data_IF_019131046900
#
_entry.id   IF_019131046900
#
_cell.length_a   1.000
_cell.length_b   1.000
_cell.length_c   1.000
_cell.angle_alpha   90.00
_cell.angle_beta   90.00
_cell.angle_gamma   90.00
#
_symmetry.space_group_name_H-M   'P 1'
#
loop_
_entity.id
_entity.type
_entity.pdbx_description
1 polymer ?
#
# COMPACT_ATOMS: atom_id res chain seq x y z
N UNK A 1 36.78 -6.97 -20.16
CA UNK A 1 36.79 -8.01 -20.86
C UNK A 1 35.89 -8.47 -21.84
N UNK A 2 35.25 -8.29 -22.73
CA UNK A 2 33.86 -8.83 -23.16
C UNK A 2 33.55 -10.41 -22.94
N UNK A 3 32.59 -10.67 -22.39
CA UNK A 3 31.97 -12.21 -22.09
C UNK A 3 30.37 -12.72 -22.26
N UNK A 4 30.20 -13.36 -22.37
CA UNK A 4 29.02 -13.64 -23.31
C UNK A 4 27.67 -13.18 -22.13
N UNK A 5 27.06 -13.15 -22.08
CA UNK A 5 25.59 -12.54 -21.08
C UNK A 5 25.24 -14.40 -20.34
N UNK A 6 25.73 -15.54 -20.37
CA UNK A 6 26.13 -16.65 -19.94
C UNK A 6 26.81 -16.48 -18.92
N UNK A 7 28.25 -16.16 -19.12
CA UNK A 7 29.41 -16.40 -18.35
C UNK A 7 29.10 -15.18 -17.50
N UNK A 8 28.34 -13.88 -17.98
CA UNK A 8 28.51 -12.63 -16.72
C UNK A 8 27.72 -13.51 -15.78
N UNK A 9 26.05 -14.09 -16.15
CA UNK A 9 25.51 -14.54 -14.91
C UNK A 9 25.77 -15.45 -14.15
N UNK A 10 26.90 -16.17 -14.57
CA UNK A 10 27.46 -16.96 -14.12
C UNK A 10 28.28 -16.63 -12.50
N UNK A 11 29.73 -15.59 -13.00
CA UNK A 11 29.74 -14.91 -12.39
C UNK A 11 29.58 -14.01 -11.21
N UNK A 12 28.27 -13.30 -11.50
CA UNK A 12 27.08 -12.90 -10.54
C UNK A 12 26.13 -13.62 -9.66
N UNK A 13 26.17 -15.11 -10.07
CA UNK A 13 25.67 -15.92 -9.05
C UNK A 13 24.03 -15.52 -9.81
N UNK A 14 23.78 -15.21 -11.23
CA UNK A 14 22.22 -15.04 -11.42
C UNK A 14 22.04 -15.85 -12.40
N UNK A 15 20.56 -15.84 -12.54
CA UNK A 15 19.90 -16.58 -13.60
C UNK A 15 20.57 -16.12 -14.98
N UNK A 16 20.43 -16.35 -16.28
CA UNK A 16 20.95 -15.80 -17.81
C UNK A 16 19.59 -15.03 -17.68
N UNK A 17 18.36 -15.71 -17.79
CA UNK A 17 17.19 -14.57 -17.93
C UNK A 17 16.83 -13.34 -17.41
N UNK A 18 17.41 -13.51 -16.13
CA UNK A 18 17.48 -12.34 -15.45
C UNK A 18 18.78 -10.76 -16.05
N UNK A 19 19.56 -11.57 -16.21
CA UNK A 19 20.35 -10.38 -17.16
C UNK A 19 19.72 -10.21 -18.32
N UNK A 20 19.68 -11.18 -19.29
CA UNK A 20 18.89 -10.64 -20.27
C UNK A 20 17.66 -9.58 -20.04
N UNK A 21 16.80 -9.86 -19.52
CA UNK A 21 15.65 -8.66 -18.94
C UNK A 21 16.75 -7.43 -18.04
N UNK A 22 17.64 -6.81 -17.52
CA UNK A 22 18.38 -6.18 -17.27
C UNK A 22 19.18 -5.71 -18.58
N UNK A 23 19.54 -6.59 -20.06
CA UNK A 23 19.53 -5.69 -21.32
C UNK A 23 18.15 -5.03 -21.67
N UNK A 24 17.43 -5.42 -21.61
CA UNK A 24 15.63 -5.22 -22.39
C UNK A 24 15.51 -3.71 -22.00
N UNK A 25 15.64 -3.57 -20.41
CA UNK A 25 15.58 -2.52 -19.70
C UNK A 25 16.68 -1.47 -19.59
N UNK A 26 17.99 -1.68 -20.40
CA UNK A 26 18.65 -0.81 -20.53
C UNK A 26 19.46 -0.60 -19.34
N UNK A 27 20.04 -1.37 -18.28
CA UNK A 27 20.15 -1.17 -17.17
C UNK A 27 21.83 -1.54 -17.19
N UNK A 28 22.01 -2.08 -18.10
CA UNK A 28 23.60 -2.71 -18.32
C UNK A 28 24.53 -2.13 -19.17
N UNK A 29 24.98 -0.89 -19.08
CA UNK A 29 25.73 -0.29 -19.97
C UNK A 29 26.59 -0.39 -21.00
N UNK A 30 27.20 -1.63 -20.65
CA UNK A 30 28.67 -1.86 -21.83
C UNK A 30 27.81 -3.41 -22.52
N UNK A 31 26.43 -3.55 -22.63
CA UNK A 31 25.82 -4.81 -22.74
C UNK A 31 25.63 -4.53 -24.51
N UNK A 32 26.39 -5.05 -25.28
CA UNK A 32 26.23 -4.86 -26.75
C UNK A 32 25.83 -6.23 -27.47
N UNK A 33 25.51 -6.14 -28.69
CA UNK A 33 25.00 -7.72 -29.56
C UNK A 33 25.81 -7.21 -30.73
N UNK A 34 26.77 -8.55 -30.30
CA UNK A 34 27.67 -9.29 -32.00
C UNK A 34 27.49 -10.49 -31.91
N UNK A 35 27.03 -10.76 -33.66
CA UNK A 35 26.81 -11.21 -33.96
C UNK A 35 25.26 -12.50 -33.62
N UNK A 36 24.25 -11.62 -33.17
CA UNK A 36 23.39 -12.43 -32.33
C UNK A 36 23.27 -12.65 -30.71
N UNK A 37 24.65 -12.81 -30.26
CA UNK A 37 25.24 -13.08 -28.93
C UNK A 37 25.11 -11.40 -27.97
N UNK A 38 24.35 -11.97 -26.52
CA UNK A 38 24.85 -10.59 -26.02
C UNK A 38 26.16 -10.78 -25.31
N UNK A 39 27.11 -9.63 -25.65
CA UNK A 39 28.46 -9.42 -25.01
C UNK A 39 28.25 -8.20 -23.93
N UNK A 40 28.95 -8.71 -22.86
CA UNK A 40 29.01 -7.60 -21.45
C UNK A 40 30.30 -7.48 -20.96
N UNK A 41 30.50 -6.43 -20.57
CA UNK A 41 32.28 -6.15 -19.95
C UNK A 41 31.87 -6.71 -19.02
N UNK A 42 33.00 -7.62 -18.54
CA UNK A 42 33.39 -8.66 -17.30
C UNK A 42 33.55 -7.75 -16.48
N UNK A 43 33.98 -6.50 -16.46
CA UNK A 43 34.63 -5.59 -15.58
C UNK A 43 33.14 -4.89 -14.51
N UNK A 44 31.73 -4.84 -15.77
CA UNK A 44 30.69 -3.91 -15.20
C UNK A 44 30.02 -4.42 -13.88
N UNK A 45 29.93 -3.83 -12.92
CA UNK A 45 29.69 -4.31 -11.82
C UNK A 45 28.03 -4.94 -12.06
N UNK A 46 27.23 -5.89 -11.35
CA UNK A 46 26.12 -5.80 -11.26
C UNK A 46 25.55 -5.15 -11.32
N UNK A 47 24.41 -4.70 -11.81
CA UNK A 47 23.54 -3.34 -11.30
C UNK A 47 22.47 -3.76 -9.93
N UNK A 48 22.76 -3.47 -9.05
CA UNK A 48 22.09 -3.80 -8.22
C UNK A 48 21.76 -2.23 -6.96
N UNK A 49 20.33 -1.67 -8.06
CA UNK A 49 19.85 -0.70 -7.47
C UNK A 49 18.36 -0.45 -6.24
N UNK A 50 18.87 -1.92 -5.66
CA UNK A 50 17.92 -1.86 -4.67
C UNK A 50 19.11 -1.62 -3.41
N UNK A 51 17.96 -0.73 -2.87
CA UNK A 51 17.97 0.62 -1.99
C UNK A 51 18.68 -0.63 -0.27
N UNK A 52 19.52 -0.30 0.25
CA UNK A 52 19.73 -0.50 1.72
C UNK A 52 19.82 0.53 2.78
N UNK A 53 19.67 0.35 3.45
CA UNK A 53 19.89 1.32 5.02
C UNK A 53 19.16 2.60 4.54
N UNK A 54 20.16 3.48 4.28
CA UNK A 54 20.58 4.75 4.23
C UNK A 54 19.16 5.53 2.63
N UNK A 55 19.62 4.86 1.76
CA UNK A 55 19.18 4.96 0.55
C UNK A 55 17.54 5.42 0.25
N UNK A 56 16.26 5.12 1.37
CA UNK A 56 15.35 5.09 1.77
C UNK A 56 14.79 7.04 1.53
N UNK A 57 13.82 6.76 1.17
CA UNK A 57 13.42 8.05 1.34
C UNK A 57 12.12 8.25 2.91
N UNK A 58 12.29 9.16 3.72
CA UNK A 58 11.83 9.32 4.72
C UNK A 58 11.00 10.74 4.74
N UNK A 59 9.86 10.42 5.31
CA UNK A 59 9.32 11.75 5.91
C UNK A 59 8.73 11.62 7.41
N UNK A 60 9.27 12.30 8.23
CA UNK A 60 8.50 12.80 9.03
C UNK A 60 8.65 11.23 10.38
N UNK A 61 10.40 11.05 9.77
CA UNK A 61 10.76 9.54 10.83
C UNK A 61 9.90 8.38 9.86
N UNK A 62 9.30 8.55 9.14
CA UNK A 62 8.56 6.82 8.19
C UNK A 62 9.28 7.09 7.07
N UNK A 63 9.60 5.74 6.55
CA UNK A 63 9.77 5.26 5.03
C UNK A 63 8.30 5.73 4.29
N UNK A 64 9.10 6.64 3.14
CA UNK A 64 7.87 6.90 2.22
C UNK A 64 7.73 5.50 0.92
N UNK A 65 7.14 4.60 0.84
CA UNK A 65 6.33 3.41 0.17
C UNK A 65 5.46 3.70 -1.05
N UNK A 66 5.69 3.06 -2.12
CA UNK A 66 4.32 3.12 -2.90
C UNK A 66 3.24 2.41 -2.56
N UNK A 67 3.41 1.15 -2.16
CA UNK A 67 2.03 -0.03 -1.75
C UNK A 67 2.76 -0.60 -0.22
N UNK A 68 1.73 -0.59 0.28
CA UNK A 68 1.52 -1.96 1.51
C UNK A 68 0.65 -3.23 1.34
N UNK A 69 1.43 -4.51 1.45
CA UNK A 69 0.67 -5.22 1.22
C UNK A 69 0.85 -6.97 2.30
N UNK A 70 0.05 -7.43 2.50
CA UNK A 70 0.09 -8.51 3.61
C UNK A 70 -0.95 -9.77 2.96
N UNK A 71 0.48 -10.95 2.83
CA UNK A 71 -0.08 -12.21 2.69
C UNK A 71 -1.71 -12.67 3.23
N UNK A 72 -2.86 -13.24 2.10
CA UNK A 72 -3.95 -13.47 2.92
C UNK A 72 -4.16 -14.11 4.15
N UNK A 73 -5.01 -13.86 5.25
CA UNK A 73 -4.82 -14.45 6.75
C UNK A 73 -3.68 -14.16 7.30
N UNK A 74 -3.11 -13.79 7.12
CA UNK A 74 -1.75 -13.34 7.98
C UNK A 74 -1.43 -11.51 8.16
N UNK A 75 -1.70 -11.16 9.66
CA UNK A 75 -1.54 -9.94 10.32
C UNK A 75 -0.02 -9.39 9.91
N UNK A 76 0.73 -10.46 9.72
CA UNK A 76 2.56 -10.31 9.32
C UNK A 76 2.82 -11.88 9.09
N UNK A 77 3.95 -11.34 8.12
CA UNK A 77 4.98 -10.58 7.95
C UNK A 77 4.10 -9.33 7.05
N UNK A 78 4.69 -7.59 7.24
CA UNK A 78 4.07 -7.26 6.08
C UNK A 78 5.40 -6.98 5.41
N UNK A 79 4.91 -6.40 3.64
CA UNK A 79 5.71 -6.00 2.72
C UNK A 79 5.03 -4.49 2.02
N UNK A 80 6.46 -4.02 1.67
CA UNK A 80 6.01 -2.83 1.03
C UNK A 80 6.99 -2.94 0.17
N UNK A 81 5.94 -1.80 -0.88
CA UNK A 81 6.73 -1.66 -2.49
C UNK A 81 7.69 -0.19 -2.76
N UNK A 82 8.71 -0.49 -3.02
CA UNK A 82 9.59 0.89 -3.31
C UNK A 82 9.87 1.19 -4.62
N UNK A 83 9.70 1.59 -5.78
CA UNK A 83 10.34 1.25 -6.75
C UNK A 83 9.48 0.07 -7.51
N UNK A 84 10.09 -0.08 -7.96
CA UNK A 84 9.98 -1.72 -8.77
C UNK A 84 9.78 -3.09 -7.80
N UNK A 85 10.81 -2.99 -6.51
CA UNK A 85 11.05 -3.74 -5.57
C UNK A 85 10.21 -3.94 -4.66
N UNK A 86 10.37 -5.19 -3.71
CA UNK A 86 9.64 -5.20 -2.61
C UNK A 86 10.33 -5.45 -1.82
N UNK A 87 9.93 -5.29 -0.49
CA UNK A 87 10.83 -5.31 0.98
C UNK A 87 9.84 -6.05 1.90
N UNK A 88 10.73 -6.75 2.93
CA UNK A 88 9.89 -6.58 3.99
C UNK A 88 9.88 -5.94 5.24
N UNK A 89 9.18 -5.25 5.91
CA UNK A 89 8.63 -4.13 7.15
C UNK A 89 8.38 -5.11 8.52
N UNK A 90 9.10 -4.67 9.20
CA UNK A 90 9.10 -4.98 10.43
C UNK A 90 8.31 -3.84 11.26
N UNK A 91 7.53 -3.99 12.43
CA UNK A 91 6.99 -3.46 13.05
C UNK A 91 7.96 -2.14 13.42
N UNK A 92 7.54 -0.99 13.66
CA UNK A 92 8.25 -0.56 14.19
C UNK A 92 7.73 -0.11 15.32
N UNK A 93 6.13 -0.25 15.74
CA UNK A 93 5.84 0.19 17.32
C UNK A 93 6.42 1.20 17.22
N UNK A 94 5.27 2.43 16.73
CA UNK A 94 5.36 3.87 17.60
C UNK A 94 5.21 3.69 18.66
N UNK A 95 5.70 4.07 19.55
CA UNK A 95 5.21 3.76 21.05
C UNK A 95 6.01 3.10 22.08
N UNK A 96 7.29 1.97 21.88
CA UNK A 96 7.48 1.19 22.01
C UNK A 96 9.48 1.22 21.72
N UNK A 97 9.25 1.16 20.38
CA UNK A 97 10.80 1.44 19.66
C UNK A 97 10.80 2.73 19.47
N UNK A 98 12.43 3.23 19.70
CA UNK A 98 12.56 4.73 19.24
C UNK A 98 13.22 4.38 17.96
N UNK A 99 13.46 3.75 17.15
CA UNK A 99 13.88 3.39 15.98
C UNK A 99 12.88 2.49 14.48
N UNK A 100 12.97 3.59 13.70
CA UNK A 100 12.05 2.72 12.50
C UNK A 100 12.71 1.73 11.83
N UNK A 101 13.35 0.63 11.57
CA UNK A 101 13.92 -0.12 11.37
C UNK A 101 13.45 0.15 9.69
N UNK A 102 14.44 -0.36 9.12
CA UNK A 102 14.48 -0.33 7.61
C UNK A 102 14.27 -1.06 7.28
N UNK A 103 13.04 -1.08 5.92
CA UNK A 103 12.99 -1.90 4.83
C UNK A 103 14.29 -2.75 4.25
N UNK A 104 13.85 -4.32 4.79
CA UNK A 104 14.40 -5.29 4.20
C UNK A 104 14.44 -5.81 3.00
N UNK A 105 15.18 -5.79 1.92
CA UNK A 105 14.71 -6.80 0.42
C UNK A 105 14.32 -7.64 0.63
N UNK A 106 13.38 -8.32 -0.40
CA UNK A 106 13.01 -9.34 -0.61
C UNK A 106 12.45 -10.02 -1.97
N UNK A 107 12.54 -10.95 -2.44
CA UNK A 107 11.68 -10.94 -4.01
C UNK A 107 10.51 -11.23 -3.13
N UNK A 108 9.29 -10.76 -4.74
CA UNK A 108 8.17 -10.43 -4.87
C UNK A 108 7.63 -11.41 -4.15
N UNK A 109 6.94 -11.21 -2.47
CA UNK A 109 6.45 -12.41 -1.80
C UNK A 109 5.02 -12.95 -2.83
N UNK A 110 4.54 -12.07 -3.42
CA UNK A 110 3.26 -12.28 -3.99
C UNK A 110 2.95 -12.71 -5.44
N UNK A 111 4.55 -13.42 -6.15
CA UNK A 111 4.62 -13.86 -7.35
C UNK A 111 3.45 -15.13 -7.75
N UNK A 112 3.55 -15.88 -6.57
CA UNK A 112 2.30 -16.92 -6.38
C UNK A 112 1.61 -17.31 -5.21
N UNK A 113 0.90 -16.26 -4.99
CA UNK A 113 0.09 -15.64 -4.00
C UNK A 113 -1.15 -14.78 -3.82
N UNK A 114 -2.54 -15.12 -2.88
CA UNK A 114 -3.13 -14.07 -3.06
C UNK A 114 -2.44 -13.07 -2.09
N UNK A 115 -1.98 -11.56 -2.09
CA UNK A 115 -2.19 -10.85 -1.76
C UNK A 115 -3.55 -10.27 -1.40
N UNK A 116 -3.46 -9.48 0.13
CA UNK A 116 -4.63 -8.39 0.04
C UNK A 116 -4.13 -7.04 0.17
N UNK A 117 -4.99 -6.10 0.00
CA UNK A 117 -5.00 -4.62 -0.32
C UNK A 117 -4.83 -4.42 0.93
N UNK A 118 -4.43 -3.02 1.48
CA UNK A 118 -3.68 -2.51 2.50
C UNK A 118 -4.32 -2.74 3.60
N UNK A 119 -3.18 -2.84 4.19
CA UNK A 119 -3.82 -2.15 5.66
C UNK A 119 -4.26 -0.88 5.92
N UNK A 120 -5.39 -0.89 6.21
CA UNK A 120 -5.70 0.83 6.42
C UNK A 120 -4.57 1.80 6.85
N UNK A 121 -4.18 2.62 6.05
CA UNK A 121 -3.05 3.32 5.60
C UNK A 121 -2.78 3.69 7.11
N UNK A 122 -3.57 3.86 7.68
CA UNK A 122 -3.53 4.48 9.43
C UNK A 122 -3.17 3.04 9.92
N UNK A 123 -3.19 2.33 9.94
CA UNK A 123 -2.31 1.14 10.59
C UNK A 123 -0.76 1.43 10.07
N UNK A 124 -1.12 1.60 8.91
CA UNK A 124 0.93 1.44 8.26
C UNK A 124 1.64 2.36 8.97
N UNK A 125 1.42 3.43 9.91
CA UNK A 125 1.86 4.42 10.10
C UNK A 125 2.08 3.86 11.37
N UNK A 126 1.12 3.95 12.53
CA UNK A 126 1.46 3.12 14.21
C UNK A 126 2.33 2.06 14.22
N UNK A 127 1.99 1.15 13.43
CA UNK A 127 2.44 -0.40 13.55
C UNK A 127 4.22 -0.30 12.88
N UNK A 128 4.02 0.21 11.79
CA UNK A 128 5.10 -0.11 10.50
C UNK A 128 5.71 1.17 10.28
N UNK A 129 5.70 2.33 10.58
CA UNK A 129 6.60 3.49 10.03
C UNK A 129 6.54 4.07 8.86
N UNK A 130 5.68 3.85 8.45
CA UNK A 130 5.53 3.85 6.59
C UNK A 130 4.61 4.92 6.42
N UNK A 131 4.64 5.91 4.77
CA UNK A 131 3.87 6.71 4.92
C UNK A 131 3.71 6.59 3.38
N UNK A 132 2.30 6.77 2.58
CA UNK A 132 2.39 6.54 1.20
C UNK A 132 3.04 7.53 0.41
N UNK A 133 3.49 7.11 -0.95
CA UNK A 133 4.28 8.39 -1.45
C UNK A 133 3.26 8.93 -2.68
N UNK A 134 2.24 8.55 -2.96
CA UNK A 134 0.93 9.01 -3.33
C UNK A 134 0.19 9.97 -2.05
N UNK A 135 0.42 11.40 -1.75
CA UNK A 135 -0.40 11.60 -1.20
C UNK A 135 -2.12 11.48 -1.42
N UNK A 136 -2.59 11.83 -2.61
CA UNK A 136 -3.74 11.58 -2.58
C UNK A 136 -4.69 10.23 -2.16
N UNK A 137 -3.52 9.19 -1.70
CA UNK A 137 -3.93 7.87 -1.82
C UNK A 137 -4.97 6.99 -0.64
N UNK A 138 -5.06 7.95 0.71
CA UNK A 138 -6.12 8.22 1.52
C UNK A 138 -7.25 8.27 0.52
N UNK A 139 -7.35 9.64 -0.03
CA UNK A 139 -8.27 10.05 -0.52
C UNK A 139 -8.80 9.02 -1.78
N UNK A 140 -8.08 8.81 -2.44
CA UNK A 140 -8.58 7.83 -3.69
C UNK A 140 -8.98 6.60 -3.23
N UNK A 141 -8.52 5.74 -1.86
CA UNK A 141 -8.83 4.70 -1.71
C UNK A 141 -10.10 4.93 -0.30
N UNK A 142 -10.67 6.00 -0.11
CA UNK A 142 -11.72 6.58 0.48
C UNK A 142 -12.94 6.43 -0.01
N UNK A 143 -14.20 5.61 0.16
CA UNK A 143 -14.95 5.77 -0.75
C UNK A 143 -16.14 7.20 -0.76
N UNK A 144 -16.76 7.03 -1.97
CA UNK A 144 -17.37 8.40 -2.15
C UNK A 144 -18.60 8.60 -1.18
N UNK A 145 -18.90 9.81 -1.28
CA UNK A 145 -19.69 10.19 -0.08
C UNK A 145 -21.37 9.62 -0.42
N UNK A 146 -22.37 9.49 0.45
CA UNK A 146 -23.55 8.95 -0.19
C UNK A 146 -24.29 10.59 -0.93
N UNK A 147 -25.09 10.51 -1.80
CA UNK A 147 -26.10 11.68 -1.98
C UNK A 147 -27.04 12.09 -0.95
N UNK A 148 -27.80 13.16 -0.92
CA UNK A 148 -28.74 13.13 -0.05
C UNK A 148 -30.34 12.28 -0.46
N UNK A 149 -29.97 12.73 -2.18
CA UNK A 149 -31.21 11.33 -2.34
C UNK A 149 -31.04 9.36 -2.51
N UNK A 150 -29.97 9.64 -2.13
CA UNK A 150 -29.41 8.18 -2.14
C UNK A 150 -29.91 7.71 0.27
N UNK A 151 -29.22 8.60 0.64
CA UNK A 151 -29.52 8.53 2.27
C UNK A 151 -31.03 8.48 2.23
N UNK A 152 -31.87 9.57 1.93
CA UNK A 152 -33.57 9.86 1.63
C UNK A 152 -34.02 8.30 1.52
N UNK A 153 -33.31 7.65 0.32
CA UNK A 153 -34.08 5.89 0.15
C UNK A 153 -33.94 5.31 1.55
N UNK A 154 -32.48 5.10 1.25
CA UNK A 154 -32.08 4.41 2.68
C UNK A 154 -32.69 4.57 4.04
N UNK A 155 -32.91 5.78 4.39
CA UNK A 155 -33.53 6.12 5.70
C UNK A 155 -34.95 5.93 5.71
N UNK A 156 -36.14 6.08 4.57
CA UNK A 156 -37.31 5.27 4.33
C UNK A 156 -36.92 3.76 4.61
N UNK A 157 -36.06 3.22 3.50
CA UNK A 157 -36.19 1.98 3.90
C UNK A 157 -35.90 0.91 4.84
N UNK A 158 -34.90 1.75 5.62
CA UNK A 158 -34.47 1.19 6.93
C UNK A 158 -34.71 1.66 8.27
N UNK A 159 -35.38 2.68 8.09
CA UNK A 159 -36.41 3.21 9.22
C UNK A 159 -35.14 3.99 10.39
N UNK A 160 -33.50 3.98 9.61
CA UNK A 160 -32.43 4.12 10.71
C UNK A 160 -32.74 5.69 11.46
N UNK A 161 -32.35 5.98 12.46
CA UNK A 161 -32.63 7.01 13.76
C UNK A 161 -31.24 7.36 13.41
N UNK A 162 -31.36 9.06 13.32
CA UNK A 162 -30.27 10.04 13.21
C UNK A 162 -29.64 9.67 14.76
N UNK A 163 -28.47 9.95 15.11
CA UNK A 163 -27.69 9.97 16.13
C UNK A 163 -27.18 11.40 15.90
N UNK A 164 -26.24 12.07 14.86
CA UNK A 164 -25.48 13.28 14.82
C UNK A 164 -24.75 13.34 13.50
N UNK A 165 -24.24 14.42 13.33
CA UNK A 165 -23.17 14.73 12.20
C UNK A 165 -21.76 14.50 12.81
N UNK A 166 -20.45 14.39 12.20
CA UNK A 166 -19.25 14.74 12.93
C UNK A 166 -18.53 14.91 11.36
N UNK A 167 -17.18 16.16 11.49
CA UNK A 167 -16.27 16.00 10.57
C UNK A 167 -15.70 15.63 11.19
N UNK A 168 -14.23 14.92 10.27
CA UNK A 168 -13.14 13.59 10.62
C UNK A 168 -12.35 14.53 9.41
N UNK A 169 -11.17 15.12 9.97
CA UNK A 169 -9.75 14.91 9.45
C UNK A 169 -8.94 13.67 9.41
N UNK A 170 -9.03 13.48 7.93
CA UNK A 170 -8.42 11.84 7.54
C UNK A 170 -6.78 12.55 6.93
N UNK A 171 -5.88 11.49 7.20
CA UNK A 171 -4.53 11.63 6.51
C UNK A 171 -3.61 12.74 7.27
N UNK A 172 -4.31 13.34 8.51
CA UNK A 172 -3.63 13.99 9.42
C UNK A 172 -2.47 13.65 9.91
N UNK A 173 -2.54 12.28 10.27
CA UNK A 173 -1.29 11.50 10.72
C UNK A 173 0.08 11.17 10.00
N UNK A 174 -0.37 11.02 8.66
CA UNK A 174 0.50 11.15 7.60
C UNK A 174 1.97 12.29 7.66
N UNK A 175 0.84 13.55 8.17
CA UNK A 175 1.16 14.68 7.85
C UNK A 175 0.07 15.71 6.99
N UNK A 176 0.28 17.05 7.38
CA UNK A 176 -0.22 18.00 6.96
C UNK A 176 -0.81 17.92 5.58
N UNK A 177 0.14 17.45 4.64
CA UNK A 177 0.21 17.60 3.06
C UNK A 177 -1.08 16.23 2.71
N UNK A 178 -1.48 15.39 3.90
CA UNK A 178 -1.75 14.01 3.18
C UNK A 178 -3.77 14.42 4.38
N UNK A 179 -3.86 15.06 4.91
CA UNK A 179 -4.92 15.57 5.74
C UNK A 179 -5.98 16.02 4.68
N UNK A 180 -7.48 15.78 4.81
CA UNK A 180 -8.40 16.22 4.23
C UNK A 180 -9.58 15.67 5.15
N UNK A 181 -10.75 16.74 5.15
CA UNK A 181 -11.94 16.86 5.96
C UNK A 181 -12.82 15.99 5.29
N UNK A 182 -13.46 14.76 5.75
CA UNK A 182 -15.00 14.62 5.64
C UNK A 182 -15.94 15.00 6.72
N UNK A 183 -17.34 14.48 6.26
CA UNK A 183 -18.22 14.38 6.15
C UNK A 183 -18.74 13.03 6.82
N UNK A 184 -19.25 12.99 8.43
CA UNK A 184 -20.44 11.61 8.35
C UNK A 184 -21.32 11.66 9.44
N UNK A 185 -22.54 11.14 9.20
CA UNK A 185 -23.74 11.30 10.06
C UNK A 185 -23.61 9.79 10.11
N UNK A 186 -24.20 9.67 11.84
CA UNK A 186 -24.46 8.52 12.36
C UNK A 186 -25.64 8.19 12.89
N UNK A 187 -26.41 7.06 12.23
CA UNK A 187 -27.97 6.29 12.66
C UNK A 187 -27.57 5.15 13.27
N UNK A 188 -28.65 5.33 14.29
CA UNK A 188 -29.00 3.79 15.33
C UNK A 188 -29.99 3.08 14.29
N UNK A 189 -29.55 1.48 14.11
CA UNK A 189 -30.58 0.80 13.57
C UNK A 189 -30.95 0.13 14.45
N UNK A 190 -31.86 -1.00 14.22
CA UNK A 190 -32.98 -1.94 14.76
C UNK A 190 -31.62 -3.60 15.39
N UNK A 191 -30.68 -3.85 14.62
CA UNK A 191 -29.38 -4.23 15.44
C UNK A 191 -28.08 -4.02 14.71
N UNK A 192 -27.47 -5.00 14.98
CA UNK A 192 -26.08 -5.07 14.66
C UNK A 192 -26.10 -5.45 13.40
N UNK A 193 -26.63 -6.87 12.96
CA UNK A 193 -26.60 -7.48 11.81
C UNK A 193 -27.25 -6.43 10.73
N UNK A 194 -28.09 -5.94 11.07
CA UNK A 194 -28.87 -5.00 10.12
C UNK A 194 -28.09 -4.03 9.79
N UNK A 195 -27.09 -3.26 10.73
CA UNK A 195 -26.28 -2.01 10.55
C UNK A 195 -25.04 -2.82 9.70
N UNK A 196 -24.29 -3.90 9.98
CA UNK A 196 -23.57 -4.40 9.07
C UNK A 196 -23.53 -4.91 7.67
N UNK A 197 -25.10 -5.30 7.79
CA UNK A 197 -25.60 -5.65 6.13
C UNK A 197 -25.58 -4.53 5.79
N UNK A 198 -26.25 -3.03 5.93
CA UNK A 198 -26.22 -2.03 5.36
C UNK A 198 -24.99 -1.09 4.87
N UNK A 199 -23.86 -1.01 5.65
CA UNK A 199 -22.41 -0.92 5.40
C UNK A 199 -21.61 -1.65 4.36
N UNK A 200 -21.87 -3.04 4.71
CA UNK A 200 -21.18 -3.54 3.49
C UNK A 200 -21.80 -3.60 2.19
N UNK A 201 -23.02 -3.45 2.20
CA UNK A 201 -24.22 -2.99 0.75
C UNK A 201 -23.73 -1.91 0.31
N UNK A 202 -23.45 -0.80 1.32
CA UNK A 202 -23.22 0.83 0.95
C UNK A 202 -21.67 0.76 0.60
N UNK A 203 -20.85 -0.09 0.80
CA UNK A 203 -19.07 -0.56 0.14
C UNK A 203 -19.29 -0.83 -0.90
N UNK A 204 -20.01 -1.94 -1.39
CA UNK A 204 -20.31 -2.29 -2.39
C UNK A 204 -20.52 -1.45 -3.45
N UNK A 205 -21.47 -0.54 -3.26
CA UNK A 205 -21.74 0.80 -4.14
C UNK A 205 -20.38 1.56 -4.00
N UNK A 206 -19.78 1.23 -3.58
CA UNK A 206 -18.25 2.48 -3.38
C UNK A 206 -18.20 3.68 -2.37
N UNK A 207 -19.51 3.79 -1.54
CA UNK A 207 -20.27 4.51 -0.43
C UNK A 207 -18.95 4.33 0.70
N UNK A 208 -18.47 5.03 1.28
CA UNK A 208 -18.05 4.99 2.66
C UNK A 208 -19.13 4.68 3.36
N UNK A 209 -19.05 3.55 4.26
CA UNK A 209 -20.07 3.42 5.33
C UNK A 209 -19.12 2.35 6.22
N UNK A 210 -19.67 2.28 7.53
CA UNK A 210 -18.58 1.62 8.36
C UNK A 210 -19.96 1.49 9.71
N UNK A 211 -20.09 0.43 10.32
CA UNK A 211 -20.90 -0.10 11.35
C UNK A 211 -19.38 -0.15 12.70
N UNK A 212 -19.88 1.31 13.60
CA UNK A 212 -18.63 1.87 14.23
C UNK A 212 -18.94 1.48 15.55
N UNK A 213 -19.83 1.61 16.16
CA UNK A 213 -20.63 0.63 17.52
C UNK A 213 -21.56 -0.09 17.10
N UNK A 214 -22.73 -0.83 18.30
CA UNK A 214 -23.09 -1.32 18.19
C UNK A 214 -24.59 -0.84 17.96
N UNK A 215 -25.58 -1.43 16.77
CA UNK A 215 -26.23 -1.00 16.09
C UNK A 215 -26.18 0.12 15.36
N UNK A 216 -25.06 1.26 15.24
CA UNK A 216 -24.36 2.13 14.67
C UNK A 216 -23.73 2.10 13.29
N UNK A 217 -24.23 3.18 12.14
CA UNK A 217 -23.73 2.97 10.94
C UNK A 217 -23.32 4.45 11.03
N UNK A 218 -21.87 4.50 10.86
CA UNK A 218 -21.82 6.12 10.15
C UNK A 218 -21.29 6.09 8.88
N UNK A 219 -21.92 6.99 8.27
CA UNK A 219 -21.93 6.80 6.37
C UNK A 219 -21.26 8.29 6.32
N UNK A 220 -20.49 8.30 5.26
CA UNK A 220 -19.97 9.46 5.37
C UNK A 220 -20.79 10.16 3.73
N UNK A 221 -21.09 11.55 3.94
CA UNK A 221 -21.95 12.78 3.43
C UNK A 221 -21.02 13.62 2.82
N UNK A 222 -22.03 14.42 1.54
CA UNK A 222 -21.07 15.52 0.78
C UNK A 222 -21.34 16.72 1.92
#
# INVERSE_FOLDING_TARGET
MMITLAEYAAVHGKAPVSVRQMIARGSLRTAEKVAGNWMIDADEPYPDNRRKGDGFEMRHGMYVVDEIAYPKGAIIPVYVRIGADWYRKEKSLLGISPTNPAPTWTPNPFRNGTRKEPLAWLFAIDVYGCVPRDTDHVRKHTGRSVTTAELDRIREKTGMKPLGERESVRGAHYGPEYAFTIREAFYELEDDETAQRLADGLRRLGIEADHCMPRTIGIRID
#
